data_IF_167162845183
#
_entry.id   IF_167162845183
#
_cell.length_a   1.000
_cell.length_b   1.000
_cell.length_c   1.000
_cell.angle_alpha   90.00
_cell.angle_beta   90.00
_cell.angle_gamma   90.00
#
_symmetry.space_group_name_H-M   'P 1'
#
loop_
_entity.id
_entity.type
_entity.pdbx_description
1 polymer ?
#
# COMPACT_ATOMS: atom_id res chain seq x y z
N UNK A 1 -2.31 9.44 30.97
CA UNK A 1 -2.17 8.72 29.67
C UNK A 1 -2.81 9.30 28.42
N UNK A 2 -3.83 9.85 29.14
CA UNK A 2 -5.30 10.14 27.96
C UNK A 2 -5.17 11.63 27.13
N UNK A 3 -4.40 12.70 27.92
CA UNK A 3 -3.63 13.85 27.73
C UNK A 3 -2.91 13.79 26.42
N UNK A 4 -1.72 13.45 26.34
CA UNK A 4 -0.96 13.20 25.58
C UNK A 4 -1.58 12.97 23.53
N UNK A 5 -2.46 11.09 23.96
CA UNK A 5 -3.01 10.68 22.97
C UNK A 5 -4.25 11.74 22.57
N UNK A 6 -4.46 12.42 22.93
CA UNK A 6 -5.76 13.54 22.97
C UNK A 6 -4.88 14.67 22.21
N UNK A 7 -3.79 15.21 22.47
CA UNK A 7 -3.03 15.77 21.94
C UNK A 7 -2.18 15.62 20.32
N UNK A 8 -1.94 14.40 20.68
CA UNK A 8 -1.57 13.37 19.32
C UNK A 8 -2.65 13.38 18.46
N UNK A 9 -4.15 13.26 18.63
CA UNK A 9 -5.05 13.01 17.66
C UNK A 9 -5.34 14.45 17.69
N UNK A 10 -5.60 15.30 18.09
CA UNK A 10 -5.75 17.12 17.67
C UNK A 10 -4.65 17.12 16.47
N UNK A 11 -3.52 16.99 16.71
CA UNK A 11 -2.11 17.47 16.15
C UNK A 11 -2.48 16.44 14.37
N UNK A 12 -2.54 15.73 14.66
CA UNK A 12 -2.95 14.19 13.06
C UNK A 12 -4.20 14.47 12.60
N UNK A 13 -5.33 15.64 13.32
CA UNK A 13 -6.36 15.91 12.59
C UNK A 13 -5.83 17.05 11.94
N UNK A 14 -5.30 17.74 12.51
CA UNK A 14 -4.78 19.36 11.47
C UNK A 14 -4.79 18.65 10.13
N UNK A 15 -5.41 19.23 9.30
CA UNK A 15 -4.97 18.82 7.85
C UNK A 15 -3.63 19.17 6.95
N UNK A 16 -2.87 20.22 7.71
CA UNK A 16 -1.63 20.14 7.19
C UNK A 16 -0.68 18.98 7.47
N UNK A 17 -0.75 18.45 8.94
CA UNK A 17 0.25 17.20 9.38
C UNK A 17 -0.44 15.75 9.06
N UNK A 18 -2.09 15.82 9.28
CA UNK A 18 -2.78 14.57 8.78
C UNK A 18 -2.38 13.99 7.08
N UNK A 19 -2.36 14.95 6.40
CA UNK A 19 -1.99 14.20 4.96
C UNK A 19 -0.61 14.15 4.86
N UNK A 20 0.44 14.39 5.77
CA UNK A 20 1.67 14.04 5.67
C UNK A 20 2.05 12.74 6.59
N UNK A 21 1.07 12.53 7.42
CA UNK A 21 1.06 11.39 8.26
C UNK A 21 0.43 10.55 7.78
N UNK A 22 -0.63 10.23 7.08
CA UNK A 22 -1.33 9.63 6.21
C UNK A 22 0.06 9.14 4.81
N UNK A 23 0.64 9.34 4.03
CA UNK A 23 1.76 9.38 3.57
C UNK A 23 2.93 8.59 4.47
N UNK A 24 3.47 9.17 5.21
CA UNK A 24 4.34 8.29 6.07
C UNK A 24 4.09 6.53 5.99
N UNK A 25 2.93 6.69 6.98
CA UNK A 25 2.21 5.31 7.33
C UNK A 25 1.74 4.70 5.92
N UNK A 26 1.34 5.02 4.96
CA UNK A 26 1.68 4.35 4.15
C UNK A 26 2.40 3.72 2.98
N UNK A 27 3.66 4.66 3.01
CA UNK A 27 4.45 4.32 2.40
C UNK A 27 5.46 3.26 3.50
N UNK A 28 5.29 3.48 4.66
CA UNK A 28 5.86 2.30 5.94
C UNK A 28 4.84 1.16 5.70
N UNK A 29 3.81 1.20 5.59
CA UNK A 29 2.63 0.14 5.54
C UNK A 29 3.07 -0.89 4.34
N UNK A 30 3.37 -0.11 2.96
CA UNK A 30 3.89 -0.54 1.90
C UNK A 30 5.35 -1.50 1.85
N UNK A 31 6.19 -1.26 2.70
CA UNK A 31 7.35 -1.76 2.79
C UNK A 31 7.85 -2.71 3.93
N UNK A 32 7.35 -2.29 5.31
CA UNK A 32 7.60 -3.39 6.16
C UNK A 32 6.49 -4.19 6.69
N UNK A 33 5.43 -3.51 6.57
CA UNK A 33 4.04 -3.82 7.58
C UNK A 33 3.02 -4.43 6.83
N UNK A 34 2.46 -5.66 6.94
CA UNK A 34 1.22 -6.25 6.12
C UNK A 34 0.03 -5.54 6.47
N UNK A 35 0.17 -4.25 7.39
CA UNK A 35 -1.06 -3.96 7.83
C UNK A 35 -1.33 -2.75 6.81
N UNK A 36 -2.73 -2.57 6.82
CA UNK A 36 -2.99 -1.24 5.75
C UNK A 36 -3.55 -0.16 6.20
N UNK A 37 -2.67 0.60 5.63
CA UNK A 37 -3.13 2.40 6.35
C UNK A 37 -4.17 3.11 6.17
N UNK A 38 -5.39 2.06 5.68
CA UNK A 38 -6.80 2.19 5.49
C UNK A 38 -7.63 2.83 6.89
N UNK A 39 -7.12 2.59 7.83
CA UNK A 39 -7.60 3.16 8.89
C UNK A 39 -7.34 4.52 9.27
N UNK A 40 -5.70 5.15 8.72
CA UNK A 40 -5.48 6.55 9.05
C UNK A 40 -6.08 7.07 8.07
N UNK A 41 -6.33 6.65 6.64
CA UNK A 41 -6.81 7.59 5.59
C UNK A 41 -8.37 7.60 6.22
N UNK A 42 -8.86 6.54 7.03
CA UNK A 42 -10.71 6.74 6.92
C UNK A 42 -10.62 7.92 8.20
N UNK A 43 -9.71 7.52 9.32
CA UNK A 43 -9.87 8.43 10.27
C UNK A 43 -9.81 10.16 10.03
N UNK A 44 -8.84 10.39 8.66
CA UNK A 44 -8.43 11.49 8.53
C UNK A 44 -9.44 11.99 7.74
N UNK A 45 -9.87 11.54 6.77
CA UNK A 45 -11.57 11.37 6.00
C UNK A 45 -12.80 11.91 6.73
N UNK A 46 -12.43 11.15 7.62
CA UNK A 46 -13.98 11.29 9.29
C UNK A 46 -14.22 12.46 9.84
N UNK A 47 -12.97 13.10 10.15
CA UNK A 47 -12.58 14.18 10.69
C UNK A 47 -12.51 15.16 10.11
N UNK A 48 -11.69 15.35 8.62
CA UNK A 48 -11.97 16.13 7.34
C UNK A 48 -12.36 15.84 6.30
N UNK A 49 -14.03 15.75 6.10
CA UNK A 49 -14.50 15.40 5.12
C UNK A 49 -14.12 16.07 3.31
N UNK A 50 -13.68 16.88 3.75
CA UNK A 50 -13.12 17.91 2.07
C UNK A 50 -11.91 17.60 2.25
N UNK A 51 -11.06 16.38 3.07
CA UNK A 51 -9.78 15.72 2.61
C UNK A 51 -9.79 14.36 1.93
N UNK A 52 -10.78 13.83 1.39
CA UNK A 52 -11.75 12.94 1.00
C UNK A 52 -9.99 12.41 -0.14
N UNK A 53 -10.19 13.48 -1.36
CA UNK A 53 -9.64 13.09 -2.47
C UNK A 53 -8.02 13.23 -1.99
N UNK A 54 -7.78 14.22 -1.29
CA UNK A 54 -6.54 14.82 -1.08
C UNK A 54 -5.86 13.54 -0.42
N UNK A 55 -6.51 12.83 0.76
CA UNK A 55 -6.10 11.64 1.45
C UNK A 55 -6.05 10.38 0.86
N UNK A 56 -6.94 10.01 -0.65
CA UNK A 56 -6.67 8.83 -0.92
C UNK A 56 -5.46 9.32 -2.18
N UNK A 57 -5.14 10.32 -3.01
CA UNK A 57 -4.15 10.54 -3.56
C UNK A 57 -3.01 10.09 -2.90
N UNK A 58 -2.60 11.10 -1.63
CA UNK A 58 -1.56 11.17 -1.11
C UNK A 58 -0.99 9.76 -0.43
N UNK A 59 -2.10 8.91 0.00
CA UNK A 59 -2.03 7.65 0.95
C UNK A 59 -1.81 6.68 -0.73
N UNK A 60 -2.11 6.91 -1.91
CA UNK A 60 -1.79 6.01 -2.85
C UNK A 60 -0.56 6.34 -3.12
N UNK A 61 -0.10 7.57 -3.61
CA UNK A 61 1.39 7.76 -3.92
C UNK A 61 2.42 7.25 -2.24
N UNK A 62 2.48 7.69 -1.14
CA UNK A 62 3.01 7.25 -0.03
C UNK A 62 2.73 5.36 -0.47
N UNK A 63 1.97 4.63 -0.54
CA UNK A 63 2.23 3.42 -0.69
C UNK A 63 2.25 2.80 -1.71
N UNK A 64 2.32 3.38 -3.19
CA UNK A 64 2.98 3.27 -4.39
C UNK A 64 4.58 3.22 -3.98
N UNK A 65 4.96 4.36 -3.61
CA UNK A 65 6.34 4.39 -3.38
C UNK A 65 7.56 3.52 -2.32
N UNK A 66 6.49 3.10 -1.48
CA UNK A 66 6.96 1.60 -0.99
C UNK A 66 6.77 0.73 -1.47
N UNK A 67 5.75 0.44 -2.54
CA UNK A 67 5.66 -0.63 -3.28
C UNK A 67 6.78 -0.73 -4.07
N UNK A 68 7.14 0.25 -4.80
CA UNK A 68 8.77 0.67 -5.68
C UNK A 68 9.63 0.22 -4.46
N UNK A 69 9.76 0.20 -3.21
CA UNK A 69 10.95 0.35 -2.96
C UNK A 69 10.98 -1.38 -2.38
N UNK A 70 9.69 -1.94 -2.28
CA UNK A 70 9.61 -3.26 -1.99
C UNK A 70 9.84 -4.25 -3.53
N UNK A 71 9.84 -3.63 -4.46
CA UNK A 71 10.10 -3.63 -6.02
C UNK A 71 11.79 -4.26 -6.38
N UNK A 72 12.57 -2.99 -5.82
CA UNK A 72 13.80 -2.84 -5.80
C UNK A 72 14.41 -4.38 -4.98
N UNK A 73 13.97 -4.30 -3.14
CA UNK A 73 14.65 -5.06 -2.60
C UNK A 73 14.16 -6.51 -3.26
N UNK A 74 13.10 -6.58 -3.82
CA UNK A 74 12.68 -8.11 -4.48
C UNK A 74 13.85 -8.30 -5.34
N UNK A 75 14.09 -7.39 -6.68
CA UNK A 75 14.88 -7.19 -7.40
C UNK A 75 16.86 -7.13 -7.11
N UNK A 76 17.04 -6.64 -5.85
CA UNK A 76 17.94 -6.78 -5.26
C UNK A 76 18.58 -8.36 -4.69
N UNK A 77 17.43 -8.76 -3.75
CA UNK A 77 17.37 -10.01 -3.46
C UNK A 77 17.83 -11.52 -4.68
N UNK A 78 17.27 -11.40 -5.84
CA UNK A 78 17.12 -11.90 -7.21
C UNK A 78 19.00 -12.67 -6.94
N UNK A 79 19.63 -11.89 -6.82
CA UNK A 79 21.26 -12.27 -7.31
C UNK A 79 21.11 -12.71 -5.42
N UNK A 80 20.96 -12.68 -4.85
CA UNK A 80 21.31 -13.44 -3.05
C UNK A 80 20.84 -15.18 -3.27
N UNK A 81 19.38 -15.15 -3.78
CA UNK A 81 18.65 -16.29 -3.95
C UNK A 81 18.55 -17.27 -4.49
N UNK A 82 19.66 -16.75 -5.77
CA UNK A 82 20.05 -17.65 -6.57
C UNK A 82 20.17 -19.26 -5.91
N UNK A 83 21.39 -19.09 -4.81
CA UNK A 83 22.12 -20.02 -4.63
C UNK A 83 20.92 -21.07 -3.23
N UNK A 84 19.51 -20.93 -3.45
CA UNK A 84 18.92 -21.63 -2.61
C UNK A 84 17.90 -21.78 -3.58
N UNK A 85 17.09 -22.42 -4.35
CA UNK A 85 16.35 -22.68 -5.46
C UNK A 85 16.12 -24.07 -5.40
N UNK A 86 15.70 -24.88 -4.59
CA UNK A 86 15.32 -25.80 -4.55
C UNK A 86 13.97 -26.28 -3.70
N UNK A 87 13.09 -25.57 -4.02
CA UNK A 87 11.57 -25.88 -3.14
C UNK A 87 11.10 -26.02 -4.49
N UNK A 88 10.12 -27.21 -4.55
CA UNK A 88 9.63 -26.89 -5.65
C UNK A 88 7.97 -26.60 -5.62
N UNK A 89 7.26 -26.33 -4.74
CA UNK A 89 6.29 -25.64 -4.65
C UNK A 89 6.03 -23.90 -5.15
N UNK A 90 6.64 -22.96 -5.09
CA UNK A 90 7.03 -21.97 -5.42
C UNK A 90 6.22 -21.71 -6.94
N UNK A 91 7.08 -22.89 -7.57
CA UNK A 91 6.77 -23.18 -8.92
C UNK A 91 5.79 -22.65 -9.88
N UNK A 92 4.44 -23.16 -9.33
CA UNK A 92 3.25 -22.54 -9.51
C UNK A 92 2.53 -21.13 -9.44
N UNK A 93 2.97 -20.65 -8.28
CA UNK A 93 2.28 -19.38 -7.82
C UNK A 93 3.44 -18.39 -9.10
N UNK A 94 4.99 -18.45 -8.96
CA UNK A 94 5.82 -17.73 -9.81
C UNK A 94 5.23 -17.67 -11.30
N UNK A 95 5.13 -19.50 -11.87
CA UNK A 95 5.04 -19.40 -13.49
C UNK A 95 3.52 -18.52 -13.66
N UNK A 96 2.67 -18.59 -12.91
CA UNK A 96 1.35 -17.38 -12.96
C UNK A 96 1.66 -15.91 -12.64
N UNK A 97 2.37 -15.16 -12.15
CA UNK A 97 3.02 -14.04 -12.29
C UNK A 97 3.64 -13.79 -12.76
N UNK A 98 4.69 -14.52 -13.81
CA UNK A 98 5.09 -14.56 -14.55
C UNK A 98 4.32 -14.51 -16.21
N UNK A 99 3.57 -15.34 -16.48
CA UNK A 99 2.52 -15.13 -17.25
C UNK A 99 1.78 -14.30 -17.42
N UNK A 100 1.26 -13.49 -16.21
CA UNK A 100 0.15 -12.61 -16.07
C UNK A 100 1.47 -11.00 -16.72
N UNK A 101 2.59 -11.27 -16.15
CA UNK A 101 3.77 -10.32 -15.90
C UNK A 101 3.49 -8.58 -15.02
N UNK A 102 3.42 -7.93 -15.33
CA UNK A 102 3.11 -6.39 -15.16
C UNK A 102 1.98 -5.99 -14.50
N UNK A 103 1.24 -7.08 -15.19
CA UNK A 103 -0.33 -6.89 -14.86
C UNK A 103 -0.66 -7.34 -13.08
N UNK A 104 -0.23 -8.49 -13.05
CA UNK A 104 0.02 -8.80 -11.96
C UNK A 104 0.04 -7.99 -10.73
N UNK A 105 0.79 -7.17 -10.91
CA UNK A 105 1.05 -5.46 -9.49
C UNK A 105 -0.63 -4.88 -9.76
N UNK A 106 -1.39 -4.89 -10.31
CA UNK A 106 -2.90 -5.02 -10.47
C UNK A 106 -3.54 -5.56 -9.21
N UNK A 107 -3.12 -6.94 -8.55
CA UNK A 107 -3.53 -7.28 -7.68
C UNK A 107 -3.22 -6.73 -6.14
N UNK A 108 -2.04 -5.57 -6.67
CA UNK A 108 -1.92 -5.08 -5.43
C UNK A 108 -2.62 -4.15 -4.61
N UNK A 109 -4.32 -4.33 -5.21
CA UNK A 109 -5.09 -3.85 -4.45
C UNK A 109 -5.85 -4.80 -3.39
N UNK A 110 -5.14 -6.03 -3.49
CA UNK A 110 -5.78 -7.11 -2.57
C UNK A 110 -4.80 -6.54 -1.02
N UNK A 111 -5.49 -6.51 0.07
CA UNK A 111 -4.92 -6.51 1.55
C UNK A 111 -4.26 -7.56 1.60
N UNK A 112 -2.81 -6.97 2.39
CA UNK A 112 -1.84 -8.25 2.67
C UNK A 112 -1.43 -8.85 1.71
N UNK A 113 -1.78 -9.10 1.09
CA UNK A 113 -1.12 -9.56 -0.09
C UNK A 113 -0.32 -9.16 -1.41
N UNK A 114 -0.90 -7.70 -1.32
CA UNK A 114 -0.32 -6.62 -2.73
C UNK A 114 0.67 -6.06 -2.18
N UNK A 115 1.09 -5.87 -1.05
CA UNK A 115 2.35 -5.64 -1.12
C UNK A 115 3.76 -6.57 -1.40
N UNK A 116 3.60 -7.35 -0.35
CA UNK A 116 4.71 -8.90 -0.95
C UNK A 116 4.66 -8.87 -2.41
N UNK A 117 3.30 -8.88 -3.44
CA UNK A 117 3.04 -9.19 -4.57
C UNK A 117 4.54 -8.48 -5.49
N UNK A 118 4.59 -6.95 -4.66
CA UNK A 118 5.75 -5.93 -5.49
C UNK A 118 6.94 -6.47 -5.19
N UNK A 119 7.17 -7.02 -3.93
CA UNK A 119 8.40 -7.48 -3.81
C UNK A 119 9.09 -8.56 -4.72
N UNK A 120 7.99 -10.14 -5.07
CA UNK A 120 7.80 -10.82 -5.96
C UNK A 120 7.83 -10.70 -7.23
N UNK A 121 7.11 -9.33 -8.01
CA UNK A 121 7.84 -8.88 -9.52
C UNK A 121 8.68 -8.14 -9.49
N UNK A 122 9.40 -7.11 -8.54
CA UNK A 122 11.11 -7.21 -8.60
C UNK A 122 11.64 -8.37 -8.68
N UNK A 123 11.27 -9.12 -8.12
CA UNK A 123 12.28 -10.77 -7.67
C UNK A 123 12.41 -11.40 -9.27
N UNK A 124 11.24 -11.41 -9.69
CA UNK A 124 10.63 -11.99 -11.21
C UNK A 124 11.19 -11.15 -12.09
N UNK A 125 12.01 -9.88 -11.93
CA UNK A 125 12.55 -8.82 -12.91
C UNK A 125 11.63 -8.51 -13.80
N UNK A 126 10.15 -8.26 -13.09
CA UNK A 126 8.90 -7.66 -14.17
C UNK A 126 9.56 -6.39 -14.73
N UNK A 127 9.26 -5.51 -16.07
CA UNK A 127 9.34 -4.49 -16.04
C UNK A 127 9.00 -3.26 -15.24
N UNK A 128 10.02 -2.35 -14.29
CA UNK A 128 9.47 -1.57 -13.36
C UNK A 128 8.28 -0.22 -13.74
N UNK A 129 8.27 0.19 -14.81
CA UNK A 129 7.75 1.21 -14.81
C UNK A 129 6.18 0.41 -15.40
N UNK A 130 5.71 -0.04 -15.75
CA UNK A 130 4.73 -0.80 -16.17
C UNK A 130 4.53 -0.88 -14.76
N UNK A 131 4.94 -2.31 -14.01
CA UNK A 131 4.70 -2.40 -12.47
C UNK A 131 4.22 -1.62 -11.64
N UNK A 132 4.78 -0.20 -11.53
CA UNK A 132 4.81 0.71 -11.06
C UNK A 132 3.30 1.64 -11.19
N UNK A 133 2.99 1.34 -12.71
CA UNK A 133 1.28 2.09 -13.46
C UNK A 133 0.78 0.81 -12.49
N UNK A 134 0.66 -0.29 -12.62
CA UNK A 134 -0.24 -0.97 -12.10
C UNK A 134 -0.73 -1.13 -10.60
N UNK A 135 0.85 -1.16 -10.10
CA UNK A 135 0.22 -0.73 -8.60
C UNK A 135 -0.37 0.46 -8.11
N UNK A 136 0.05 1.71 -8.92
CA UNK A 136 -0.63 2.62 -8.38
C UNK A 136 -2.40 3.02 -8.79
N UNK A 137 -2.68 1.94 -9.62
CA UNK A 137 -3.84 1.84 -10.13
C UNK A 137 -4.86 0.76 -9.48
N UNK A 138 -4.00 -0.11 -9.00
CA UNK A 138 -4.89 -0.91 -8.27
C UNK A 138 -4.79 -0.34 -6.69
N UNK A 139 -3.99 0.22 -6.22
CA UNK A 139 -3.88 1.03 -4.85
C UNK A 139 -4.07 2.24 -4.20
N UNK A 140 -4.94 2.73 -5.90
CA UNK A 140 -6.27 3.83 -5.75
C UNK A 140 -7.53 3.09 -5.58
N UNK A 141 -7.64 2.14 -6.63
CA UNK A 141 -8.82 1.71 -6.71
C UNK A 141 -8.80 1.34 -4.85
N UNK A 142 -8.34 0.41 -4.20
CA UNK A 142 -8.28 -0.11 -2.92
C UNK A 142 -8.50 1.36 -1.86
N UNK A 143 -8.17 2.18 -1.77
CA UNK A 143 -8.34 3.09 -0.73
C UNK A 143 -9.49 3.87 -1.31
N UNK A 144 -9.87 3.77 -2.56
CA UNK A 144 -11.38 4.71 -2.88
C UNK A 144 -12.20 3.73 -1.98
N UNK A 145 -12.19 2.70 -2.47
CA UNK A 145 -13.53 1.50 -2.51
C UNK A 145 -13.55 1.68 -0.86
N UNK A 146 -12.26 1.35 -0.05
CA UNK A 146 -12.15 0.79 1.31
C UNK A 146 -13.05 1.81 1.96
N UNK A 147 -12.16 3.21 1.49
CA UNK A 147 -13.01 4.73 2.48
C UNK A 147 -14.08 4.80 1.97
N UNK A 148 -14.56 5.09 0.94
CA UNK A 148 -16.11 5.01 0.66
C UNK A 148 -17.20 3.91 1.06
N UNK A 149 -16.50 2.39 1.38
CA UNK A 149 -17.20 1.23 1.95
C UNK A 149 -17.05 1.91 4.05
N UNK A 150 -16.17 2.16 4.15
CA UNK A 150 -16.17 2.37 5.74
C UNK A 150 -16.88 3.51 6.45
N UNK A 151 -17.09 5.01 5.32
CA UNK A 151 -17.98 5.92 5.01
C UNK A 151 -19.70 5.78 5.03
N UNK A 152 -19.59 4.49 4.26
CA UNK A 152 -21.01 4.02 3.96
C UNK A 152 -21.69 3.05 5.53
N UNK A 153 -20.71 2.54 5.86
CA UNK A 153 -21.12 1.59 6.95
C UNK A 153 -20.78 2.60 8.25
N UNK A 154 -19.80 3.54 8.23
CA UNK A 154 -19.81 4.93 9.60
C UNK A 154 -20.41 5.89 9.62
N UNK A 155 -21.69 6.28 9.22
CA UNK A 155 -22.54 7.32 8.77
C UNK A 155 -21.93 8.61 10.21
N UNK A 156 -22.22 7.79 10.93
CA UNK A 156 -21.93 9.10 12.36
C UNK A 156 -20.65 9.85 12.32
N UNK A 157 -20.79 10.65 13.03
CA UNK A 157 -20.18 11.46 13.30
C UNK A 157 -19.48 11.73 14.38
N UNK A 158 -18.10 11.55 14.85
CA UNK A 158 -17.56 11.32 16.24
C UNK A 158 -17.63 12.73 16.77
#
# INVERSE_FOLDING_TARGET
>A
MEAWLYNLLQWLALPEHGLSTVFVIAFISATLLPMGSEPAVFGLVKLNPELFWPAILVATAGNTLGGMVSWWMGWGTHHAVNKWRDSSTHIRALAWLEKLGPKACLLSWLPGVGDPLCAVAGWLKLPFWPCTLYMAIGKFGRYLVMTASLLWIFPGQI
#
